data_IF_799229616273
#
_entry.id   IF_799229616273
#
_cell.length_a   1.000
_cell.length_b   1.000
_cell.length_c   1.000
_cell.angle_alpha   90.00
_cell.angle_beta   90.00
_cell.angle_gamma   90.00
#
_symmetry.space_group_name_H-M   'P 1'
#
loop_
_entity.id
_entity.type
_entity.pdbx_description
1 polymer ?
#
# COMPACT_ATOMS: atom_id res chain seq x y z
N UNK A 1 -1.42 -8.09 9.83
CA UNK A 1 -1.79 -8.14 8.40
C UNK A 1 -1.18 -9.00 7.03
N UNK A 2 -2.10 -10.27 6.52
CA UNK A 2 -1.45 -10.86 5.82
C UNK A 2 -0.41 -10.94 4.74
N UNK A 3 -1.10 -9.46 3.69
CA UNK A 3 -0.38 -8.40 3.20
C UNK A 3 0.69 -8.09 3.13
N UNK A 4 0.90 -7.34 4.34
CA UNK A 4 2.31 -6.55 5.08
C UNK A 4 3.44 -7.94 5.22
N UNK A 5 3.16 -9.15 5.69
CA UNK A 5 4.20 -10.64 5.85
C UNK A 5 4.21 -11.01 4.56
N UNK A 6 3.44 -10.58 3.58
CA UNK A 6 3.91 -11.02 2.08
C UNK A 6 4.42 -9.86 0.95
N UNK A 7 4.52 -8.88 1.26
CA UNK A 7 5.53 -7.92 1.02
C UNK A 7 6.89 -7.46 1.26
N UNK A 8 6.85 -7.81 3.15
CA UNK A 8 8.18 -7.92 3.96
C UNK A 8 9.31 -9.29 3.41
N UNK A 9 8.62 -10.03 2.40
CA UNK A 9 9.49 -11.29 1.97
C UNK A 9 10.26 -11.10 0.90
N UNK A 10 11.62 -11.03 1.40
CA UNK A 10 12.47 -10.08 0.01
C UNK A 10 12.38 -10.87 -0.89
N UNK A 11 11.83 -12.04 -1.28
CA UNK A 11 11.39 -12.94 -2.69
C UNK A 11 9.81 -11.96 -3.14
N UNK A 12 9.34 -11.21 -2.76
CA UNK A 12 7.95 -11.14 -3.45
C UNK A 12 8.54 -10.34 -4.67
N UNK A 13 7.80 -10.44 -5.58
CA UNK A 13 7.85 -10.28 -6.70
C UNK A 13 6.67 -8.99 -7.33
N UNK A 14 5.68 -8.70 -6.07
CA UNK A 14 4.80 -8.00 -6.68
C UNK A 14 4.87 -6.64 -7.27
N UNK A 15 5.00 -6.76 -8.84
CA UNK A 15 4.31 -5.63 -9.32
C UNK A 15 3.43 -4.22 -9.40
N UNK A 16 2.22 -4.66 -9.05
CA UNK A 16 0.82 -4.06 -9.09
C UNK A 16 0.41 -4.83 -8.04
N UNK A 17 -0.60 -3.49 -6.67
CA UNK A 17 -1.16 -4.12 -5.31
C UNK A 17 -2.04 -3.19 -6.04
N UNK A 18 -3.56 -3.26 -6.13
CA UNK A 18 -5.20 -2.64 -5.99
C UNK A 18 -5.25 -3.23 -5.07
N UNK A 19 -5.70 -2.36 -3.83
CA UNK A 19 -6.58 -2.47 -2.74
C UNK A 19 -7.80 -1.43 -2.93
N UNK A 20 -9.02 -1.50 -3.30
CA UNK A 20 -10.33 -1.29 -3.66
C UNK A 20 -11.27 -1.33 -2.47
N UNK A 21 -12.11 -0.70 -2.24
CA UNK A 21 -13.06 -0.45 -1.19
C UNK A 21 -12.61 -0.64 -0.30
N UNK A 22 -11.41 -0.99 0.13
CA UNK A 22 -10.83 -1.29 1.66
C UNK A 22 -11.06 -0.32 2.83
N UNK A 23 -11.58 -0.39 3.28
CA UNK A 23 -11.37 0.43 4.72
C UNK A 23 -10.67 0.04 5.91
N UNK A 24 -9.29 0.41 5.65
CA UNK A 24 -8.25 0.68 6.00
C UNK A 24 -7.68 1.92 7.31
N UNK A 25 -7.76 1.12 8.12
CA UNK A 25 -7.45 2.36 9.46
C UNK A 25 -6.34 2.93 8.96
N UNK A 26 -5.67 4.25 9.60
CA UNK A 26 -4.36 4.86 9.17
C UNK A 26 -3.02 4.18 10.04
N UNK A 27 -3.42 3.45 10.96
CA UNK A 27 -2.37 2.26 11.30
C UNK A 27 -2.79 0.99 10.45
N UNK A 28 -3.36 0.86 9.48
CA UNK A 28 -3.17 -0.25 8.91
C UNK A 28 -2.14 0.34 7.36
N UNK A 29 -2.56 1.35 7.33
CA UNK A 29 -1.86 1.72 5.96
C UNK A 29 -0.26 2.59 6.52
N UNK A 30 -0.36 2.50 7.67
CA UNK A 30 1.28 3.16 8.32
C UNK A 30 1.90 1.35 7.96
N UNK A 31 1.49 0.35 8.68
CA UNK A 31 1.79 -0.71 8.47
C UNK A 31 2.13 -1.51 7.13
N UNK A 32 1.67 -0.98 6.53
CA UNK A 32 1.11 -1.10 4.75
C UNK A 32 2.29 -0.58 4.36
N UNK A 33 2.61 0.79 4.50
CA UNK A 33 3.31 1.29 4.22
C UNK A 33 5.25 1.50 4.50
N UNK A 34 5.38 0.75 5.27
CA UNK A 34 6.60 0.55 6.45
C UNK A 34 7.35 -1.21 5.91
N UNK A 35 6.23 -1.70 5.42
CA UNK A 35 6.19 -3.30 5.02
C UNK A 35 6.84 -3.00 3.27
N UNK A 36 6.11 -2.19 2.34
CA UNK A 36 6.54 -1.65 1.54
C UNK A 36 8.27 -0.70 1.50
N UNK A 37 8.31 -0.28 2.19
CA UNK A 37 9.61 0.06 2.38
C UNK A 37 11.04 -0.81 2.56
N UNK A 38 10.67 -1.74 4.00
CA UNK A 38 11.10 -2.68 4.26
C UNK A 38 11.85 -3.61 3.41
N UNK A 39 10.92 -3.50 2.58
CA UNK A 39 11.74 -4.49 1.14
C UNK A 39 11.26 -3.51 0.00
N UNK A 40 12.09 -3.27 -0.91
CA UNK A 40 11.43 -2.32 -1.93
C UNK A 40 11.81 -3.26 -3.18
N UNK A 41 10.18 -3.45 -3.37
CA UNK A 41 9.77 -4.41 -4.05
C UNK A 41 9.46 -4.04 -5.35
N UNK A 42 9.60 -5.06 -6.18
CA UNK A 42 9.41 -4.47 -7.88
C UNK A 42 7.97 -3.93 -7.62
N UNK A 43 7.28 -3.49 -7.13
CA UNK A 43 5.73 -2.96 -7.14
C UNK A 43 5.99 -1.30 -7.88
N UNK A 44 5.70 -1.28 -9.52
CA UNK A 44 5.61 -0.32 -9.75
C UNK A 44 4.31 0.50 -9.47
N UNK A 45 3.16 -0.26 -9.31
CA UNK A 45 1.77 0.72 -9.72
C UNK A 45 0.97 0.24 -7.44
N UNK A 46 0.95 0.95 -7.15
CA UNK A 46 -0.09 0.81 -5.81
C UNK A 46 -1.62 2.20 -5.85
N UNK A 47 -2.85 0.86 -5.96
CA UNK A 47 -4.17 1.98 -6.02
C UNK A 47 -4.60 1.69 -4.67
N UNK A 48 -4.98 2.24 -3.61
CA UNK A 48 -5.51 2.29 -2.40
C UNK A 48 -6.61 3.25 -2.60
N UNK A 49 -7.86 2.08 -2.99
CA UNK A 49 -9.16 3.12 -2.07
C UNK A 49 -10.29 2.55 -1.18
N UNK A 50 -10.15 3.50 -0.51
CA UNK A 50 -11.11 3.74 0.55
C UNK A 50 -12.45 3.61 0.14
N UNK A 51 -13.27 2.84 1.08
CA UNK A 51 -14.87 2.50 0.89
C UNK A 51 -15.69 3.58 1.23
N UNK A 52 -15.29 4.12 2.50
CA UNK A 52 -15.45 5.58 2.34
C UNK A 52 -15.81 6.72 1.67
N UNK A 53 -17.69 6.93 1.52
CA UNK A 53 -17.80 7.59 0.69
C UNK A 53 -18.15 9.24 0.51
N UNK A 54 -17.63 9.30 2.58
CA UNK A 54 -17.92 10.63 3.03
C UNK A 54 -16.25 11.07 3.31
N UNK A 55 -15.05 10.20 3.17
CA UNK A 55 -13.98 10.94 3.72
C UNK A 55 -12.75 10.27 2.36
N UNK A 56 -13.14 10.28 1.42
CA UNK A 56 -12.32 10.23 0.13
C UNK A 56 -11.01 10.12 0.32
N UNK A 57 -9.99 9.51 1.11
CA UNK A 57 -8.39 10.17 0.88
C UNK A 57 -7.98 8.97 -0.75
N UNK A 58 -8.28 9.79 -1.57
CA UNK A 58 -7.87 9.43 -2.92
C UNK A 58 -6.53 9.83 -2.57
N UNK A 59 -5.66 8.42 -2.21
CA UNK A 59 -3.92 8.27 -2.10
C UNK A 59 -3.91 7.83 -3.77
N UNK A 60 -3.90 8.51 -5.04
CA UNK A 60 -3.51 8.56 -6.19
C UNK A 60 -1.90 8.51 -5.96
N UNK A 61 -0.95 7.00 -6.08
CA UNK A 61 0.18 6.99 -5.84
C UNK A 61 1.01 8.69 -6.70
N UNK A 62 1.38 9.30 -6.28
CA UNK A 62 2.54 10.38 -6.52
C UNK A 62 3.52 10.58 -5.12
N UNK A 63 3.78 9.38 -5.02
CA UNK A 63 5.38 9.55 -3.32
C UNK A 63 5.63 8.20 -4.04
N UNK A 64 6.96 8.05 -5.08
CA UNK A 64 7.81 7.66 -5.01
C UNK A 64 8.71 9.31 -5.43
N UNK A 65 9.76 9.80 -4.63
CA UNK A 65 10.12 11.04 -5.04
C UNK A 65 10.33 12.61 -3.95
N UNK A 66 9.42 12.57 -2.90
CA UNK A 66 9.99 13.72 -2.23
C UNK A 66 10.02 12.86 -0.88
N UNK A 67 11.15 12.60 -0.53
CA UNK A 67 11.31 13.19 0.80
C UNK A 67 13.12 12.59 0.33
#
# INVERSE_FOLDING_TARGET
>A
MLLCAGLENPNCKLESLRLRICSLSDFSCGVLGFALMSNPSHLKELDLRSADFQNSFYMKSYIWFDL
#
